data_IF_869763030500
#
_entry.id   IF_869763030500
#
_cell.length_a   1.000
_cell.length_b   1.000
_cell.length_c   1.000
_cell.angle_alpha   90.00
_cell.angle_beta   90.00
_cell.angle_gamma   90.00
#
_symmetry.space_group_name_H-M   'P 1'
#
loop_
_entity.id
_entity.type
_entity.pdbx_description
1 polymer ?
#
# COMPACT_ATOMS: atom_id res chain seq x y z
N UNK A 1 -14.63 10.60 2.28
CA UNK A 1 -14.85 12.16 3.06
C UNK A 1 -15.10 13.27 2.46
N UNK A 2 -16.32 13.96 2.48
CA UNK A 2 -16.20 15.46 2.03
C UNK A 2 -15.29 16.53 2.73
N UNK A 3 -15.02 17.23 1.69
CA UNK A 3 -13.79 18.08 1.93
C UNK A 3 -15.17 19.38 1.69
N UNK A 4 -15.32 20.28 2.74
CA UNK A 4 -16.63 20.89 2.89
C UNK A 4 -15.29 22.56 2.61
N UNK A 5 -14.08 22.56 2.62
CA UNK A 5 -13.39 23.87 2.14
C UNK A 5 -13.08 23.29 0.58
N UNK A 6 -12.92 22.48 0.04
CA UNK A 6 -12.32 22.46 -1.19
C UNK A 6 -13.84 22.75 -2.39
N UNK A 7 -14.77 21.95 -1.42
CA UNK A 7 -16.09 21.84 -2.31
C UNK A 7 -16.73 23.38 -2.48
N UNK A 8 -16.29 24.40 -1.16
CA UNK A 8 -16.78 25.78 -1.29
C UNK A 8 -15.97 26.68 -2.08
N UNK A 9 -14.26 26.28 -2.19
CA UNK A 9 -13.55 26.69 -3.07
C UNK A 9 -13.59 26.64 -4.36
N UNK A 10 -14.26 25.50 -5.17
CA UNK A 10 -14.48 24.90 -6.61
C UNK A 10 -15.97 24.99 -6.82
N UNK A 11 -17.07 25.41 -6.21
CA UNK A 11 -18.62 25.51 -6.08
C UNK A 11 -18.92 23.76 -6.37
N UNK A 12 -18.28 23.21 -6.02
CA UNK A 12 -18.56 21.48 -6.23
C UNK A 12 -18.67 21.27 -4.72
N UNK A 13 -19.19 19.58 -5.19
CA UNK A 13 -19.66 18.84 -4.26
C UNK A 13 -18.90 17.75 -4.09
N UNK A 14 -17.17 17.88 -3.61
CA UNK A 14 -15.97 16.98 -3.41
C UNK A 14 -16.21 15.99 -2.32
N UNK A 15 -16.04 14.93 -2.71
CA UNK A 15 -15.28 13.70 -1.74
C UNK A 15 -14.16 13.19 -2.03
N UNK A 16 -13.06 13.41 -1.26
CA UNK A 16 -11.88 12.48 -1.10
C UNK A 16 -12.41 11.27 0.03
N UNK A 17 -11.22 10.09 -1.58
CA UNK A 17 -11.13 9.14 -1.35
C UNK A 17 -9.76 8.59 -0.49
N UNK A 18 -9.55 8.60 0.52
CA UNK A 18 -8.66 8.98 1.10
C UNK A 18 -7.93 7.41 1.53
N UNK A 19 -6.77 6.93 0.69
CA UNK A 19 -6.35 5.86 1.09
C UNK A 19 -4.78 5.84 2.15
N UNK A 20 -4.86 6.80 2.98
CA UNK A 20 -3.56 6.72 3.98
C UNK A 20 -4.28 6.01 5.15
N UNK A 21 -5.02 6.00 5.53
CA UNK A 21 -5.71 5.02 6.41
C UNK A 21 -5.83 3.38 6.08
N UNK A 22 -5.39 3.35 4.87
CA UNK A 22 -5.11 1.68 4.40
C UNK A 22 -4.22 1.34 5.39
N UNK A 23 -4.05 0.23 5.68
CA UNK A 23 -2.93 -0.44 5.73
C UNK A 23 -1.95 -0.47 5.20
N UNK A 24 -0.49 -0.10 5.73
CA UNK A 24 0.82 0.59 5.28
C UNK A 24 0.72 1.97 5.11
N UNK A 25 -0.52 2.07 5.01
CA UNK A 25 -0.41 4.04 4.57
C UNK A 25 -1.17 4.27 3.49
N UNK A 26 -1.14 3.25 2.46
CA UNK A 26 -1.30 3.83 1.12
C UNK A 26 -2.05 2.70 0.39
N UNK A 27 -2.59 2.63 -0.79
CA UNK A 27 -3.54 2.13 -1.56
C UNK A 27 -2.85 1.11 -1.77
N UNK A 28 -1.87 0.72 -1.79
CA UNK A 28 -1.09 -0.22 -2.45
C UNK A 28 -1.64 -1.86 -1.57
N UNK A 29 -1.35 -1.59 -0.49
CA UNK A 29 -1.73 -3.06 0.34
C UNK A 29 -3.31 -3.87 -0.36
N UNK A 30 -3.93 -2.90 -1.13
CA UNK A 30 -5.52 -3.95 -2.17
C UNK A 30 -4.78 -4.63 -2.38
N UNK A 31 -3.69 -4.42 -3.28
CA UNK A 31 -3.60 -4.98 -4.70
C UNK A 31 -2.51 -6.12 -3.79
N UNK A 32 -1.62 -5.64 -2.88
CA UNK A 32 -0.54 -6.51 -1.98
C UNK A 32 -1.37 -7.69 -1.69
N UNK A 33 -1.90 -7.29 -0.67
CA UNK A 33 -3.49 -8.76 -0.27
C UNK A 33 -3.76 -9.40 -1.70
N UNK A 34 -4.42 -8.65 -2.47
CA UNK A 34 -5.00 -9.50 -3.69
C UNK A 34 -3.92 -10.78 -4.11
N UNK A 35 -2.59 -10.06 -4.56
CA UNK A 35 -1.50 -10.91 -4.78
C UNK A 35 -1.37 -12.06 -4.13
N UNK A 36 -0.99 -11.40 -2.79
CA UNK A 36 -0.47 -12.83 -1.82
C UNK A 36 -1.08 -13.72 -1.66
N UNK A 37 -3.21 -13.76 -1.48
CA UNK A 37 -3.95 -14.09 -1.30
C UNK A 37 -4.17 -15.08 -2.63
N UNK A 38 -4.09 -14.80 -3.65
CA UNK A 38 -4.12 -15.21 -4.86
C UNK A 38 -2.98 -16.51 -5.49
N UNK A 39 -1.84 -15.91 -5.32
CA UNK A 39 -0.87 -16.27 -6.01
C UNK A 39 -0.47 -17.88 -4.80
N UNK A 40 -0.42 -18.96 -5.48
CA UNK A 40 -0.18 -20.01 -4.93
C UNK A 40 1.36 -20.38 -3.85
N UNK A 41 2.14 -20.01 -4.56
CA UNK A 41 3.33 -19.60 -4.10
C UNK A 41 3.78 -19.27 -2.52
N UNK A 42 4.31 -19.77 -1.59
CA UNK A 42 4.59 -19.56 -0.51
C UNK A 42 5.55 -18.49 -0.18
N UNK A 43 6.12 -18.22 -1.57
CA UNK A 43 7.40 -17.44 -1.28
C UNK A 43 7.20 -16.12 -2.27
N UNK A 44 7.11 -14.93 -1.97
CA UNK A 44 7.13 -13.73 -2.92
C UNK A 44 7.99 -12.98 -2.77
N UNK A 45 8.24 -12.35 -3.85
CA UNK A 45 9.81 -11.47 -4.33
C UNK A 45 9.09 -10.21 -4.88
N UNK A 46 9.20 -9.38 -5.02
CA UNK A 46 9.10 -7.74 -5.34
C UNK A 46 10.38 -7.25 -5.20
N UNK A 47 10.24 -6.17 -6.11
CA UNK A 47 11.33 -5.34 -6.11
C UNK A 47 10.62 -3.78 -6.24
N UNK A 48 10.87 -2.96 -5.20
CA UNK A 48 10.19 -1.67 -4.77
C UNK A 48 10.65 -0.82 -3.48
N UNK A 49 11.14 0.21 -4.46
CA UNK A 49 11.67 1.20 -3.19
C UNK A 49 10.66 1.92 -2.29
N UNK A 50 9.39 1.24 -1.93
CA UNK A 50 8.67 1.29 -1.30
C UNK A 50 7.00 1.13 -0.55
N UNK A 51 6.28 1.84 -1.04
CA UNK A 51 5.12 1.61 -0.03
C UNK A 51 4.16 0.22 -0.75
N UNK A 52 4.84 -0.14 -1.92
CA UNK A 52 4.19 -1.91 -2.17
C UNK A 52 5.05 -2.58 -1.48
N UNK A 53 6.14 -2.75 -1.32
CA UNK A 53 7.02 -3.94 -0.58
C UNK A 53 6.67 -3.85 0.36
N UNK A 54 6.08 -2.41 1.22
CA UNK A 54 5.72 -2.64 3.08
C UNK A 54 4.79 -3.03 2.38
N UNK A 55 3.58 -3.19 1.79
CA UNK A 55 2.27 -3.73 1.39
C UNK A 55 2.67 -5.76 1.80
N UNK A 56 2.98 -5.40 0.53
CA UNK A 56 3.35 -6.87 0.10
C UNK A 56 4.01 -7.80 1.70
N UNK A 57 4.98 -6.84 2.07
CA UNK A 57 5.78 -7.71 3.45
C UNK A 57 4.52 -8.05 4.52
N UNK A 58 3.40 -7.00 4.93
CA UNK A 58 2.54 -7.13 5.70
C UNK A 58 1.29 -7.99 5.69
N UNK A 59 1.16 -8.14 4.13
CA UNK A 59 0.27 -9.13 3.79
C UNK A 59 0.67 -10.42 3.84
N UNK A 60 1.66 -10.35 3.37
CA UNK A 60 2.49 -12.09 3.23
C UNK A 60 2.43 -12.57 4.82
N UNK A 61 2.77 -11.61 5.90
CA UNK A 61 2.91 -11.44 7.39
C UNK A 61 1.24 -12.22 7.79
N UNK A 62 0.41 -11.99 7.14
CA UNK A 62 -0.93 -11.93 7.35
C UNK A 62 -1.46 -13.21 7.06
N UNK A 63 -1.06 -13.62 6.08
CA UNK A 63 -1.41 -15.06 5.46
C UNK A 63 -0.54 -16.04 5.49
N UNK A 64 0.74 -16.09 6.17
CA UNK A 64 1.61 -16.75 6.86
C UNK A 64 2.96 -17.35 5.74
N UNK A 65 2.81 -16.55 4.22
CA UNK A 65 3.51 -16.46 3.32
C UNK A 65 4.92 -15.66 3.51
N UNK A 66 6.15 -16.26 3.13
CA UNK A 66 7.90 -15.70 3.39
C UNK A 66 7.45 -14.59 2.31
N UNK A 67 7.88 -13.49 2.47
CA UNK A 67 8.42 -12.19 1.75
C UNK A 67 9.97 -11.92 1.46
N UNK A 68 10.57 -11.32 0.02
CA UNK A 68 11.66 -10.88 -0.27
C UNK A 68 11.59 -9.43 -1.25
N UNK A 69 11.92 -8.65 -0.19
CA UNK A 69 11.83 -7.02 -0.46
C UNK A 69 13.04 -6.81 -1.10
N UNK A 70 13.37 -6.23 -2.15
CA UNK A 70 14.49 -6.11 -3.12
C UNK A 70 14.23 -4.90 -3.53
N UNK A 71 15.09 -3.75 -2.52
CA UNK A 71 15.34 -2.34 -2.55
C UNK A 71 16.41 -1.25 -2.83
N UNK A 72 16.08 -0.17 -3.52
CA UNK A 72 17.47 0.52 -3.97
C UNK A 72 18.55 1.06 -2.19
N UNK A 73 19.27 1.08 -2.21
CA UNK A 73 19.82 1.62 -1.07
C UNK A 73 19.37 3.20 -0.86
N UNK A 74 19.01 3.55 -1.55
CA UNK A 74 18.49 4.81 -1.88
C UNK A 74 17.49 5.43 -1.13
N UNK A 75 17.00 4.13 -0.83
CA UNK A 75 15.51 3.97 -0.32
C UNK A 75 15.25 5.02 0.88
N UNK A 76 14.32 5.59 0.97
CA UNK A 76 13.61 6.36 1.85
C UNK A 76 13.47 5.61 3.52
N UNK A 77 14.41 5.84 4.71
CA UNK A 77 14.82 4.79 5.75
C UNK A 77 13.16 4.58 6.15
N UNK A 78 12.39 5.21 6.66
CA UNK A 78 10.82 4.51 6.69
C UNK A 78 10.36 3.97 6.40
N UNK A 79 10.88 3.57 4.88
CA UNK A 79 10.09 2.32 3.83
C UNK A 79 11.05 0.99 4.03
N UNK A 80 11.94 1.05 4.84
CA UNK A 80 12.60 0.04 5.33
C UNK A 80 12.45 -1.06 6.42
#
# INVERSE_FOLDING_TARGET
>A
MESIPLSRHFGLDLTIATETFQHTGSFKFRAAYNVASNVPNDELLTASSGNFGQALAFACRILGKKCTVVMPETSAKMKI
#
